data_IF_643939369652
#
_entry.id   IF_643939369652
#
_cell.length_a   1.000
_cell.length_b   1.000
_cell.length_c   1.000
_cell.angle_alpha   90.00
_cell.angle_beta   90.00
_cell.angle_gamma   90.00
#
_symmetry.space_group_name_H-M   'P 1'
#
loop_
_entity.id
_entity.type
_entity.pdbx_description
1 polymer ?
#
# COMPACT_ATOMS: atom_id res chain seq x y z
N UNK A 1 -0.43 17.91 7.83
CA UNK A 1 -2.00 18.29 8.25
C UNK A 1 -2.04 17.40 6.57
N UNK A 2 -3.19 16.90 6.38
CA UNK A 2 -3.82 16.23 5.59
C UNK A 2 -4.46 17.53 4.81
N UNK A 3 -4.78 16.99 3.51
CA UNK A 3 -5.83 18.28 2.75
C UNK A 3 -6.33 17.68 1.44
N UNK A 4 -6.72 16.32 1.53
CA UNK A 4 -7.30 15.37 0.73
C UNK A 4 -8.56 14.52 1.28
N UNK A 5 -9.54 14.66 0.65
CA UNK A 5 -10.57 13.83 0.52
C UNK A 5 -10.37 12.02 0.13
N UNK A 6 -10.59 11.18 0.69
CA UNK A 6 -10.68 10.01 -0.44
C UNK A 6 -10.71 9.72 -1.63
N UNK A 7 -11.93 10.71 -2.30
CA UNK A 7 -12.02 10.55 -3.53
C UNK A 7 -10.99 11.15 -4.24
N UNK A 8 -10.67 12.57 -3.56
CA UNK A 8 -9.85 13.65 -4.06
C UNK A 8 -8.06 12.47 -4.25
N UNK A 9 -8.10 11.82 -3.34
CA UNK A 9 -7.06 11.16 -3.63
C UNK A 9 -6.94 10.05 -4.59
N UNK A 10 -8.38 9.02 -4.52
CA UNK A 10 -8.14 8.06 -5.80
C UNK A 10 -7.91 8.78 -7.13
N UNK A 11 -9.37 10.07 -7.33
CA UNK A 11 -8.66 10.44 -8.43
C UNK A 11 -7.84 11.46 -8.97
N UNK A 12 -6.39 11.65 -8.06
CA UNK A 12 -5.41 12.13 -8.62
C UNK A 12 -4.27 10.89 -8.43
N UNK A 13 -4.59 9.84 -8.14
CA UNK A 13 -3.32 8.72 -7.95
C UNK A 13 -3.93 7.43 -8.77
N UNK A 14 -5.09 7.36 -9.49
CA UNK A 14 -4.76 6.62 -10.33
C UNK A 14 -4.66 6.58 -11.20
N UNK A 15 -3.98 5.76 -11.93
CA UNK A 15 -3.14 5.65 -13.14
C UNK A 15 -1.52 5.96 -12.96
N UNK A 16 -1.31 6.59 -12.11
CA UNK A 16 0.01 6.92 -11.59
C UNK A 16 1.12 5.95 -12.00
N UNK A 17 1.86 5.97 -12.55
CA UNK A 17 2.92 5.05 -13.42
C UNK A 17 3.71 4.23 -12.02
N UNK A 18 3.79 3.46 -12.11
CA UNK A 18 4.79 2.03 -11.32
C UNK A 18 6.20 2.67 -11.74
N UNK A 19 7.01 3.25 -10.48
CA UNK A 19 8.28 3.05 -10.10
C UNK A 19 9.26 2.23 -8.69
N UNK A 20 9.70 1.95 -9.05
CA UNK A 20 10.35 1.31 -8.05
C UNK A 20 10.99 2.35 -6.63
N UNK A 21 10.73 2.37 -5.42
CA UNK A 21 11.15 3.44 -4.76
C UNK A 21 10.43 4.43 -4.49
N UNK A 22 9.39 5.16 -5.77
CA UNK A 22 8.68 6.22 -5.97
C UNK A 22 7.58 6.49 -5.30
N UNK A 23 7.70 7.49 -4.00
CA UNK A 23 6.33 8.12 -3.70
C UNK A 23 5.93 9.52 -3.94
N UNK A 24 5.71 10.34 -5.36
CA UNK A 24 4.97 11.55 -5.57
C UNK A 24 3.52 10.86 -6.49
N UNK A 25 3.01 11.87 -6.83
CA UNK A 25 1.71 11.71 -7.45
C UNK A 25 1.90 11.01 -8.99
N UNK A 26 2.87 11.38 -9.32
CA UNK A 26 3.02 10.96 -11.19
C UNK A 26 3.93 9.80 -11.33
N UNK A 27 4.14 9.44 -10.11
CA UNK A 27 4.85 8.03 -9.67
C UNK A 27 4.94 7.47 -8.40
N UNK A 28 4.64 5.85 -8.51
CA UNK A 28 4.80 5.48 -6.93
C UNK A 28 4.71 4.21 -6.96
N UNK A 29 5.47 3.24 -6.15
CA UNK A 29 5.44 1.77 -6.02
C UNK A 29 4.37 1.40 -5.00
N UNK A 30 4.45 0.43 -4.62
CA UNK A 30 3.01 -0.46 -4.22
C UNK A 30 3.12 0.40 -2.39
N UNK A 31 4.96 0.74 -1.81
CA UNK A 31 4.56 0.78 -0.79
C UNK A 31 4.69 2.76 -0.67
N UNK A 32 4.84 2.85 -1.59
CA UNK A 32 5.11 5.13 -1.89
C UNK A 32 3.51 5.09 -1.83
N UNK A 33 2.39 4.59 -2.10
CA UNK A 33 1.39 4.35 -2.29
C UNK A 33 0.86 4.68 -0.79
N UNK A 34 1.45 3.55 -0.09
CA UNK A 34 0.65 3.82 1.46
C UNK A 34 0.81 4.93 2.24
N UNK A 35 2.18 5.36 1.45
CA UNK A 35 2.87 6.67 2.45
C UNK A 35 1.84 7.98 2.18
N UNK A 36 1.72 7.67 0.70
CA UNK A 36 1.19 8.99 0.29
C UNK A 36 -0.36 9.06 0.45
N UNK A 37 -0.85 8.49 1.33
CA UNK A 37 -2.25 7.84 1.51
C UNK A 37 -2.86 7.96 3.00
N UNK A 38 -1.61 7.84 3.42
CA UNK A 38 -1.65 8.03 5.00
C UNK A 38 -1.09 9.63 5.59
N UNK A 39 -0.36 10.38 4.29
CA UNK A 39 0.14 11.55 4.97
C UNK A 39 -0.81 12.72 4.30
N UNK A 40 -1.52 12.01 3.31
CA UNK A 40 -2.52 13.17 2.74
C UNK A 40 -3.57 13.40 2.96
N UNK A 41 -4.66 11.80 3.19
CA UNK A 41 -5.95 11.46 3.64
C UNK A 41 -5.91 11.79 5.38
N UNK A 42 -5.00 10.78 5.79
CA UNK A 42 -5.24 10.63 6.92
C UNK A 42 -4.11 11.21 8.12
N UNK A 43 -3.51 12.18 7.49
CA UNK A 43 -2.42 12.52 8.35
C UNK A 43 -1.28 12.39 9.23
N UNK A 44 -1.12 11.68 8.69
CA UNK A 44 0.14 10.53 9.63
C UNK A 44 0.74 10.07 8.76
N UNK A 45 2.02 10.87 9.05
CA UNK A 45 3.88 10.83 8.81
C UNK A 45 4.14 9.19 9.29
N UNK A 46 3.89 8.49 8.30
CA UNK A 46 4.44 6.83 8.70
C UNK A 46 6.24 7.17 8.59
N UNK A 47 6.46 5.93 9.48
CA UNK A 47 7.97 6.04 9.43
C UNK A 47 8.52 5.29 8.77
N UNK A 48 9.42 6.01 7.89
CA UNK A 48 10.22 4.86 6.79
C UNK A 48 11.27 3.54 7.31
N UNK A 49 10.54 2.45 7.33
CA UNK A 49 11.49 1.26 7.04
C UNK A 49 13.21 1.15 6.83
N UNK A 50 13.70 1.76 8.31
CA UNK A 50 15.30 1.42 8.09
C UNK A 50 16.18 0.39 7.27
N UNK A 51 16.92 0.65 6.64
CA UNK A 51 17.86 -0.90 5.90
C UNK A 51 17.45 -1.27 4.95
N UNK A 52 16.62 -0.58 3.97
CA UNK A 52 15.81 -1.06 2.73
C UNK A 52 16.37 0.02 1.90
N UNK A 53 17.25 0.73 1.91
CA UNK A 53 17.82 2.22 0.46
C UNK A 53 17.99 1.45 0.06
N UNK A 54 18.58 0.11 -0.64
CA UNK A 54 19.11 0.07 -1.58
C UNK A 54 18.39 -1.52 -1.49
N UNK A 55 17.66 -1.96 -0.89
CA UNK A 55 16.39 -2.86 -1.51
C UNK A 55 15.35 -2.61 -2.30
N UNK A 56 15.01 -3.84 -2.57
CA UNK A 56 13.72 -3.69 -3.28
C UNK A 56 12.18 -3.81 -2.62
N UNK A 57 11.55 -3.13 -3.54
CA UNK A 57 10.15 -2.79 -3.08
C UNK A 57 9.57 -4.29 -2.02
N UNK A 58 9.64 -5.43 -2.58
CA UNK A 58 9.47 -6.46 -1.93
C UNK A 58 9.67 -6.58 -0.45
N UNK A 59 11.08 -6.33 -0.12
CA UNK A 59 11.93 -6.50 1.24
C UNK A 59 11.33 -5.42 1.67
N UNK A 60 10.66 -4.52 1.57
CA UNK A 60 10.27 -3.69 2.33
C UNK A 60 8.63 -3.94 2.72
N UNK A 61 7.62 -4.56 2.09
CA UNK A 61 6.93 -5.67 1.96
C UNK A 61 7.26 -6.75 3.05
N UNK A 62 7.97 -7.06 2.62
CA UNK A 62 8.34 -8.08 3.75
C UNK A 62 8.45 -8.01 5.35
N UNK A 63 8.93 -6.95 5.23
CA UNK A 63 9.76 -6.14 7.00
C UNK A 63 8.50 -5.32 7.27
N UNK A 64 7.28 -5.70 6.70
CA UNK A 64 5.88 -5.38 7.19
C UNK A 64 5.53 -4.95 8.83
N UNK A 65 5.30 -6.19 9.13
CA UNK A 65 4.56 -6.90 9.89
C UNK A 65 5.66 -6.83 11.22
N UNK A 66 6.85 -7.46 10.83
CA UNK A 66 8.18 -7.23 11.60
C UNK A 66 8.67 -6.17 12.53
N UNK A 67 8.45 -5.18 11.65
CA UNK A 67 9.68 -4.00 11.54
C UNK A 67 8.56 -3.14 12.30
N UNK A 68 7.63 -2.87 12.53
CA UNK A 68 6.90 -2.18 12.82
C UNK A 68 5.22 -2.90 13.90
N UNK A 69 5.83 -2.34 14.96
CA UNK A 69 5.08 -2.58 16.30
C UNK A 69 3.49 -1.32 15.92
N UNK A 70 3.47 -0.68 15.31
CA UNK A 70 2.25 0.15 15.09
C UNK A 70 1.35 -0.22 14.07
N UNK A 71 1.81 -1.72 13.25
CA UNK A 71 0.62 -2.07 12.56
C UNK A 71 0.31 -3.18 13.25
N UNK A 72 -1.37 -3.41 13.24
CA UNK A 72 -1.86 -4.82 14.33
C UNK A 72 -3.01 -5.45 12.98
N UNK A 73 -3.15 -6.30 13.24
CA UNK A 73 -3.84 -7.50 12.61
C UNK A 73 -5.21 -7.13 12.42
N UNK A 74 -6.45 -6.80 11.37
CA UNK A 74 -7.43 -6.37 11.42
C UNK A 74 -8.08 -7.33 10.13
N UNK A 75 -9.54 -6.77 10.04
CA UNK A 75 -10.40 -6.56 9.68
C UNK A 75 -10.44 -6.20 7.93
N UNK A 76 -11.13 -6.80 7.16
CA UNK A 76 -11.53 -5.24 6.33
C UNK A 76 -12.24 -4.33 5.93
N UNK A 77 -11.15 -3.83 6.57
CA UNK A 77 -11.95 -2.24 7.25
C UNK A 77 -11.28 -1.22 6.15
N UNK A 78 -11.90 -0.32 6.39
CA UNK A 78 -11.49 1.49 5.27
C UNK A 78 -10.14 1.67 6.19
N UNK A 79 -9.22 2.14 5.29
CA UNK A 79 -8.19 2.44 5.48
C UNK A 79 -7.38 1.40 6.20
N UNK A 80 -7.39 0.63 6.18
CA UNK A 80 -6.25 -1.01 6.44
C UNK A 80 -5.42 -0.68 5.20
N UNK A 81 -4.58 -1.56 5.50
CA UNK A 81 -3.23 -1.63 4.41
C UNK A 81 -3.21 -3.15 4.70
N UNK A 82 -3.46 -4.04 3.20
CA UNK A 82 -3.10 -4.68 2.66
C UNK A 82 -2.22 -5.59 2.46
N UNK A 83 -1.97 -6.85 3.03
CA UNK A 83 -0.72 -7.47 2.46
C UNK A 83 -1.08 -8.59 1.45
N UNK A 84 -0.42 -8.56 0.87
CA UNK A 84 -1.02 -10.12 -0.45
C UNK A 84 0.66 -10.75 -0.77
N UNK A 85 0.35 -11.86 -0.24
CA UNK A 85 1.14 -12.69 -0.77
C UNK A 85 1.36 -14.27 -2.12
N UNK A 86 2.67 -14.51 -2.18
CA UNK A 86 2.61 -15.47 -3.23
C UNK A 86 3.47 -16.96 -2.28
N UNK A 87 2.56 -17.81 -2.23
CA UNK A 87 3.11 -18.81 -1.35
C UNK A 87 3.17 -17.91 0.03
N UNK A 88 4.44 -18.21 0.54
CA UNK A 88 4.52 -17.95 2.46
C UNK A 88 5.15 -16.33 2.37
N UNK A 89 5.94 -15.56 0.79
CA UNK A 89 6.56 -14.29 0.61
C UNK A 89 5.39 -13.57 0.39
N UNK A 90 5.03 -12.28 1.19
CA UNK A 90 4.25 -11.28 1.15
C UNK A 90 5.30 -10.26 -0.08
N UNK A 91 4.49 -9.72 -1.26
CA UNK A 91 4.91 -9.34 -2.11
C UNK A 91 4.28 -8.39 -2.43
N UNK A 92 3.13 -7.85 -1.97
CA UNK A 92 2.62 -6.25 -2.63
C UNK A 92 1.49 -6.13 -1.38
N UNK A 93 1.45 -4.72 -1.69
CA UNK A 93 0.43 -3.56 -0.47
C UNK A 93 -0.20 -2.85 -1.06
N UNK A 94 -2.06 -2.22 -0.53
CA UNK A 94 -2.23 -1.24 -1.03
C UNK A 94 -3.13 -0.75 0.51
N UNK A 95 -4.47 -0.02 -0.16
CA UNK A 95 -4.93 0.36 0.69
C UNK A 95 -6.20 -0.19 0.24
N UNK A 96 -7.30 -0.07 1.78
CA UNK A 96 -8.40 -1.09 1.47
C UNK A 96 -9.90 0.48 1.66
N UNK A 97 -10.25 0.34 0.82
CA UNK A 97 -11.38 1.64 0.53
C UNK A 97 -12.68 0.97 -0.31
N UNK A 98 -13.74 0.89 0.61
CA UNK A 98 -14.97 0.46 0.04
C UNK A 98 -14.89 -0.92 -0.55
N UNK A 99 -14.50 -1.77 0.04
CA UNK A 99 -14.43 -3.14 -0.28
C UNK A 99 -13.52 -3.62 -1.62
N UNK A 100 -12.54 -2.05 -2.05
CA UNK A 100 -11.70 -2.01 -3.11
C UNK A 100 -9.77 -2.09 -2.88
N UNK A 101 -9.38 -2.19 -3.24
CA UNK A 101 -7.81 -1.93 -3.21
C UNK A 101 -7.33 -0.98 -3.80
N UNK A 102 -6.76 0.03 -3.34
CA UNK A 102 -6.25 1.03 -4.05
C UNK A 102 -4.87 0.90 -3.85
N UNK A 103 -3.84 0.38 -5.57
CA UNK A 103 -2.86 -0.13 -5.20
C UNK A 103 -1.58 0.30 -6.22
N UNK A 104 -0.93 0.70 -6.22
CA UNK A 104 0.08 0.44 -7.29
C UNK A 104 0.92 -0.61 -7.97
N UNK A 105 0.00 -1.41 -8.86
CA UNK A 105 0.36 -2.95 -8.93
C UNK A 105 1.56 -2.74 -10.62
N UNK A 106 2.63 -3.24 -10.50
CA UNK A 106 3.52 -2.91 -11.28
C UNK A 106 5.23 -3.94 -10.71
N UNK A 107 6.12 -3.81 -11.98
CA UNK A 107 7.34 -4.22 -11.71
C UNK A 107 7.98 -3.61 -12.26
N UNK A 108 9.43 -3.99 -12.10
CA UNK A 108 11.19 -3.05 -12.79
C UNK A 108 10.89 -3.09 -14.31
N UNK A 109 10.57 -4.14 -14.70
CA UNK A 109 10.40 -4.76 -16.59
C UNK A 109 9.31 -4.24 -17.37
N UNK A 110 7.85 -4.60 -16.49
CA UNK A 110 6.82 -4.59 -17.24
C UNK A 110 6.41 -2.99 -16.91
N UNK A 111 6.50 -2.48 -16.31
CA UNK A 111 5.99 -0.96 -15.21
C UNK A 111 4.40 -1.19 -14.63
N UNK A 112 3.59 -0.77 -14.89
CA UNK A 112 2.63 -0.50 -14.27
C UNK A 112 2.02 0.63 -13.88
N UNK A 113 0.99 0.73 -13.26
CA UNK A 113 0.23 1.90 -12.60
C UNK A 113 -0.48 1.77 -11.10
N UNK A 114 -1.15 2.88 -10.68
CA UNK A 114 -2.12 2.62 -9.96
C UNK A 114 -3.19 2.61 -10.06
N UNK A 115 -4.26 1.35 -9.63
CA UNK A 115 -5.41 0.80 -10.24
C UNK A 115 -6.27 0.16 -8.63
N UNK A 116 -7.57 0.48 -8.85
CA UNK A 116 -8.77 0.81 -8.21
C UNK A 116 -9.48 -0.97 -8.24
N UNK A 117 -9.19 -1.71 -7.50
CA UNK A 117 -9.85 -2.92 -7.43
C UNK A 117 -11.07 -3.13 -7.04
N UNK A 118 -11.72 -4.67 -7.56
CA UNK A 118 -13.03 -5.04 -6.30
C UNK A 118 -11.53 -5.84 -5.38
N UNK A 119 -11.70 -5.70 -4.04
CA UNK A 119 -10.61 -6.91 -2.41
C UNK A 119 -11.02 -8.38 -3.09
N UNK A 120 -11.98 -8.54 -3.13
CA UNK A 120 -12.37 -10.26 -4.12
C UNK A 120 -11.64 -10.38 -5.45
N UNK A 121 -11.12 -9.53 -6.08
CA UNK A 121 -10.59 -9.80 -6.98
C UNK A 121 -9.18 -9.80 -6.89
N UNK A 122 -8.62 -9.00 -5.63
CA UNK A 122 -6.98 -8.96 -5.19
C UNK A 122 -7.09 -10.86 -4.62
N UNK A 123 -8.02 -10.87 -3.82
CA UNK A 123 -7.84 -12.08 -2.97
C UNK A 123 -8.25 -13.54 -3.67
N UNK A 124 -8.35 -13.45 -4.96
CA UNK A 124 -8.24 -14.27 -5.69
C UNK A 124 -7.09 -14.60 -6.70
N UNK A 125 -6.42 -13.31 -6.40
CA UNK A 125 -4.66 -13.42 -7.42
C UNK A 125 -3.88 -13.67 -6.74
N UNK A 126 -3.69 -13.61 -5.16
CA UNK A 126 -2.80 -14.02 -4.02
C UNK A 126 -2.78 -15.16 -3.22
N UNK A 127 -2.30 -16.04 -3.02
CA UNK A 127 -1.76 -17.09 -2.32
C UNK A 127 -3.22 -16.72 -1.11
N UNK A 128 -2.64 -15.18 0.00
CA UNK A 128 -3.31 -15.16 0.79
C UNK A 128 -3.34 -13.80 1.30
N UNK A 129 -4.30 -13.26 1.73
CA UNK A 129 -4.10 -11.69 1.85
C UNK A 129 -4.59 -11.16 2.92
N UNK A 130 -3.94 -10.29 4.28
CA UNK A 130 -3.85 -10.21 5.35
C UNK A 130 -3.92 -8.90 5.50
N UNK A 131 -4.83 -8.46 6.50
CA UNK A 131 -5.19 -6.91 6.90
C UNK A 131 -4.66 -6.40 7.77
N UNK A 132 -3.97 -4.78 7.98
CA UNK A 132 -3.44 -4.55 9.30
C UNK A 132 -4.08 -2.89 9.44
N UNK A 133 -4.31 -2.55 10.77
CA UNK A 133 -4.18 -1.23 10.53
C UNK A 133 -3.16 -0.67 11.47
N UNK A 134 -3.34 0.72 11.51
CA UNK A 134 -2.03 1.42 11.95
C UNK A 134 -2.59 1.75 13.59
N UNK A 135 -1.84 1.25 14.38
CA UNK A 135 -2.17 1.80 15.73
C UNK A 135 -3.14 3.24 16.38
N UNK A 136 -1.95 4.11 15.71
CA UNK A 136 -3.03 5.48 16.43
C UNK A 136 -4.19 5.85 15.31
N UNK A 137 -4.54 5.16 14.67
CA UNK A 137 -5.49 4.72 14.38
C UNK A 137 -7.17 4.35 14.96
N UNK A 138 -6.96 3.55 16.30
CA UNK A 138 -7.38 3.23 17.10
C UNK A 138 -8.97 4.10 17.65
#
# INVERSE_FOLDING_TARGET
MHNMTVNEFIKKSIGARWVDRASTFDQMDCWGLVILYYRHVLGIELTPITGYEDKQTTLQVEALPEANRHWLRCGKINNAVFLAYLGDTPIHVGIVIDNHALHAKGNAEQGGQVQYNKLDAIEKMYTKVEYYKYADLL
#
